data_IF_219107366198
#
_entry.id   IF_219107366198
#
_cell.length_a   1.000
_cell.length_b   1.000
_cell.length_c   1.000
_cell.angle_alpha   90.00
_cell.angle_beta   90.00
_cell.angle_gamma   90.00
#
_symmetry.space_group_name_H-M   'P 1'
#
loop_
_entity.id
_entity.type
_entity.pdbx_description
1 polymer ?
#
# COMPACT_ATOMS: atom_id res chain seq x y z
N UNK A 1 9.90 13.05 26.75
CA UNK A 1 10.71 13.68 25.63
C UNK A 1 9.72 13.49 24.47
N UNK A 2 8.98 14.61 24.22
CA UNK A 2 8.50 14.55 23.07
C UNK A 2 9.71 14.22 21.23
N UNK A 3 9.25 13.43 20.75
CA UNK A 3 10.36 13.63 19.64
C UNK A 3 9.33 14.56 18.75
N UNK A 4 9.92 15.78 19.06
CA UNK A 4 9.86 17.00 17.90
C UNK A 4 9.82 15.97 16.38
N UNK A 5 9.03 16.39 15.73
CA UNK A 5 9.00 15.85 14.42
C UNK A 5 9.82 16.68 13.29
N UNK A 6 10.82 15.91 13.06
CA UNK A 6 12.05 16.46 12.09
C UNK A 6 11.21 16.19 10.65
N UNK A 7 10.74 17.91 10.68
CA UNK A 7 9.92 18.29 9.03
C UNK A 7 10.79 18.28 7.91
N UNK A 8 11.87 17.74 8.04
CA UNK A 8 13.38 17.33 7.14
C UNK A 8 12.82 16.10 6.72
N UNK A 9 12.40 15.38 7.04
CA UNK A 9 12.21 13.47 7.24
C UNK A 9 11.12 13.10 6.58
N UNK A 10 11.35 12.83 4.97
CA UNK A 10 9.70 12.37 3.99
C UNK A 10 9.03 11.23 4.73
N UNK A 11 7.64 11.13 4.32
CA UNK A 11 6.31 10.24 5.07
C UNK A 11 6.29 9.09 4.24
N UNK A 12 6.37 7.88 4.94
CA UNK A 12 5.76 6.97 4.07
C UNK A 12 4.50 6.31 4.52
N UNK A 13 3.15 6.68 2.90
CA UNK A 13 2.24 6.45 2.93
C UNK A 13 1.80 4.95 2.37
N UNK A 14 1.55 4.39 3.53
CA UNK A 14 1.21 2.90 3.61
C UNK A 14 -0.23 2.62 3.31
N UNK A 15 -0.84 2.44 1.67
CA UNK A 15 -1.97 2.12 1.25
C UNK A 15 -2.47 0.76 1.10
N UNK A 16 -3.52 0.59 2.57
CA UNK A 16 -3.69 -1.21 3.03
C UNK A 16 -5.08 -1.14 3.01
N UNK A 17 -6.13 -2.24 2.38
CA UNK A 17 -7.62 -2.32 2.43
C UNK A 17 -7.75 -3.51 2.02
N UNK A 18 -8.89 -4.81 2.18
CA UNK A 18 -9.37 -5.78 1.37
C UNK A 18 -9.01 -6.37 0.08
N UNK A 19 -8.70 -7.10 -0.40
CA UNK A 19 -8.45 -7.48 -1.40
C UNK A 19 -10.03 -7.63 -2.37
N UNK A 20 -9.84 -6.70 -3.81
CA UNK A 20 -10.51 -6.44 -4.31
C UNK A 20 -11.20 -4.43 -4.32
N UNK A 21 -10.82 -4.04 -2.94
CA UNK A 21 -11.14 -2.41 -2.33
C UNK A 21 -10.67 -1.52 -3.95
N UNK A 22 -9.70 -1.92 -4.58
CA UNK A 22 -9.03 -0.93 -5.91
C UNK A 22 -8.22 -0.22 -5.67
N UNK A 23 -7.13 -0.56 -4.56
CA UNK A 23 -5.78 -0.05 -3.86
C UNK A 23 -5.23 0.26 -5.02
N UNK A 24 -4.93 -0.74 -6.49
CA UNK A 24 -3.82 -0.49 -7.36
C UNK A 24 -4.36 0.88 -8.15
N UNK A 25 -5.87 0.72 -8.24
CA UNK A 25 -6.72 1.91 -9.17
C UNK A 25 -6.39 3.28 -8.60
N UNK A 26 -6.68 3.05 -7.49
CA UNK A 26 -6.27 4.76 -6.75
C UNK A 26 -5.18 5.11 -6.83
N UNK A 27 -4.20 4.21 -6.49
CA UNK A 27 -2.72 4.66 -6.59
C UNK A 27 -2.50 4.75 -8.10
N UNK A 28 -2.64 4.09 -8.75
CA UNK A 28 -2.39 4.59 -10.39
C UNK A 28 -3.23 5.99 -10.81
N UNK A 29 -4.27 6.40 -10.39
CA UNK A 29 -5.05 7.61 -10.44
C UNK A 29 -4.42 8.73 -9.88
N UNK A 30 -3.81 8.31 -8.24
CA UNK A 30 -2.76 9.48 -8.00
C UNK A 30 -0.64 9.56 -8.92
N UNK A 31 -0.70 8.15 -9.21
CA UNK A 31 0.27 8.47 -9.99
C UNK A 31 -0.37 9.29 -11.21
N UNK A 32 -1.10 9.06 -11.91
CA UNK A 32 -0.85 9.80 -13.29
C UNK A 32 -1.01 11.45 -12.68
N UNK A 33 -1.87 11.80 -11.61
CA UNK A 33 -1.72 12.94 -11.08
C UNK A 33 -0.73 13.80 -10.91
N UNK A 34 -0.06 13.27 -10.12
CA UNK A 34 1.66 13.30 -9.51
C UNK A 34 2.63 12.92 -10.85
N UNK A 35 2.37 12.85 -11.89
CA UNK A 35 3.40 12.45 -13.06
C UNK A 35 4.26 13.88 -13.34
N UNK A 36 5.46 13.84 -13.09
CA UNK A 36 6.80 14.52 -13.49
C UNK A 36 6.88 15.16 -11.97
N UNK A 37 6.14 15.20 -10.98
CA UNK A 37 6.54 15.41 -9.57
C UNK A 37 7.58 14.57 -8.62
N UNK A 38 8.85 15.07 -8.23
CA UNK A 38 9.98 14.77 -7.86
C UNK A 38 10.02 13.81 -6.57
N UNK A 39 9.01 14.75 -5.85
CA UNK A 39 9.15 14.34 -4.59
C UNK A 39 7.91 13.47 -3.83
N UNK A 40 7.67 13.09 -5.01
CA UNK A 40 6.20 11.63 -4.67
C UNK A 40 6.49 10.94 -5.46
N UNK A 41 7.18 9.43 -4.57
CA UNK A 41 8.01 8.33 -5.28
C UNK A 41 6.53 7.12 -5.12
N UNK A 42 5.87 6.73 -6.17
CA UNK A 42 5.01 4.99 -5.54
C UNK A 42 5.81 4.19 -6.02
N UNK A 43 6.07 3.31 -4.50
CA UNK A 43 7.17 2.21 -4.74
C UNK A 43 6.56 0.90 -5.69
N UNK A 44 7.53 0.39 -6.37
CA UNK A 44 7.85 -0.99 -6.66
C UNK A 44 7.97 -1.98 -6.33
N UNK A 45 6.88 -2.98 -5.40
CA UNK A 45 7.05 -3.85 -4.89
C UNK A 45 7.74 -5.01 -5.39
N UNK A 46 8.50 -5.71 -4.61
CA UNK A 46 9.28 -6.80 -5.04
C UNK A 46 8.13 -8.03 -4.66
N UNK A 47 8.01 -9.14 -5.57
CA UNK A 47 6.55 -9.78 -5.20
C UNK A 47 7.39 -11.41 -5.76
N UNK A 48 7.26 -12.50 -4.99
CA UNK A 48 6.80 -13.78 -5.48
C UNK A 48 6.40 -14.33 -6.74
N UNK A 49 5.49 -13.29 -7.40
CA UNK A 49 4.67 -13.61 -8.50
C UNK A 49 4.99 -13.53 -9.81
N UNK A 50 5.01 -14.35 -10.53
CA UNK A 50 5.66 -14.55 -11.98
C UNK A 50 4.57 -12.69 -12.72
N UNK A 51 5.27 -12.60 -13.47
CA UNK A 51 5.92 -11.20 -14.34
C UNK A 51 4.68 -11.14 -15.32
N UNK A 52 4.40 -12.34 -15.82
CA UNK A 52 2.72 -11.92 -16.72
C UNK A 52 1.62 -12.14 -16.34
N UNK A 53 1.45 -12.27 -14.71
CA UNK A 53 0.32 -11.96 -13.97
C UNK A 53 -0.19 -11.14 -14.38
N UNK A 54 -1.65 -10.84 -14.52
CA UNK A 54 -2.59 -9.95 -14.56
C UNK A 54 -2.65 -9.19 -13.16
N UNK A 55 -2.14 -8.15 -12.71
CA UNK A 55 -2.26 -7.48 -11.49
C UNK A 55 -1.30 -5.76 -11.44
N UNK A 56 -0.94 -5.70 -10.43
CA UNK A 56 -0.14 -4.34 -10.59
C UNK A 56 1.15 -4.17 -10.88
N UNK A 57 2.08 -3.26 -10.67
CA UNK A 57 2.94 -3.13 -11.46
C UNK A 57 3.86 -3.40 -9.79
N UNK A 58 4.73 -4.23 -10.40
CA UNK A 58 5.60 -5.03 -9.56
C UNK A 58 6.49 -5.66 -9.98
N UNK A 59 7.67 -5.95 -9.18
CA UNK A 59 9.42 -6.64 -9.36
C UNK A 59 9.43 -8.11 -9.34
N UNK A 60 9.09 -8.87 -10.20
CA UNK A 60 8.88 -10.08 -10.03
C UNK A 60 10.65 -11.08 -9.69
N UNK A 61 10.44 -11.68 -8.64
CA UNK A 61 11.38 -12.54 -8.09
C UNK A 61 11.39 -13.96 -7.88
N UNK A 62 11.82 -14.41 -7.61
CA UNK A 62 11.97 -16.08 -7.64
C UNK A 62 11.79 -16.10 -5.65
N UNK A 63 10.84 -17.39 -5.38
CA UNK A 63 10.80 -17.58 -3.79
C UNK A 63 12.32 -17.67 -3.56
N UNK A 64 12.97 -17.89 -3.55
CA UNK A 64 14.77 -18.46 -3.30
C UNK A 64 15.23 -16.99 -3.52
N UNK A 65 15.39 -16.04 -4.24
CA UNK A 65 15.48 -14.67 -4.36
C UNK A 65 15.25 -13.93 -3.14
N UNK A 66 13.98 -13.90 -3.33
CA UNK A 66 12.86 -13.70 -2.10
C UNK A 66 14.05 -13.85 -0.89
N UNK A 67 14.09 -14.84 -0.30
CA UNK A 67 14.25 -15.37 1.17
C UNK A 67 15.77 -15.17 1.31
N UNK A 68 16.99 -14.63 -0.22
CA UNK A 68 18.08 -14.64 -0.03
C UNK A 68 17.80 -12.87 0.00
N UNK A 69 16.96 -12.23 -0.10
CA UNK A 69 16.78 -10.30 0.21
C UNK A 69 16.36 -10.07 1.42
N UNK A 70 15.38 -11.14 1.52
CA UNK A 70 15.09 -10.97 3.53
C UNK A 70 16.62 -11.55 4.13
N UNK A 71 17.46 -12.13 4.16
CA UNK A 71 18.82 -12.50 4.54
C UNK A 71 19.70 -11.75 4.62
N UNK A 72 19.76 -10.81 3.71
CA UNK A 72 20.63 -9.53 3.33
C UNK A 72 20.38 -8.37 3.62
N UNK A 73 18.93 -8.43 4.67
CA UNK A 73 18.50 -7.22 4.74
C UNK A 73 18.08 -5.92 3.58
N UNK A 74 18.06 -6.59 2.78
CA UNK A 74 17.32 -5.80 1.25
C UNK A 74 15.92 -5.21 1.27
N UNK A 75 15.31 -5.37 2.12
CA UNK A 75 14.11 -5.02 2.60
C UNK A 75 14.04 -4.29 3.66
N UNK A 76 13.29 -2.88 3.52
CA UNK A 76 12.71 -2.22 4.87
C UNK A 76 11.60 -2.99 5.10
N UNK A 77 10.63 -3.49 4.90
CA UNK A 77 9.75 -4.72 5.07
C UNK A 77 9.27 -4.99 4.47
N UNK A 78 8.71 -6.96 5.03
CA UNK A 78 8.45 -7.79 3.87
C UNK A 78 7.37 -8.14 5.18
N UNK A 79 7.04 -9.63 4.10
CA UNK A 79 5.60 -10.05 4.62
C UNK A 79 5.34 -11.21 3.52
N UNK A 80 4.62 -12.25 4.33
CA UNK A 80 4.13 -13.27 3.32
C UNK A 80 2.29 -13.15 3.15
N UNK A 81 1.57 -13.64 2.31
CA UNK A 81 0.32 -13.64 1.99
C UNK A 81 -0.21 -14.41 0.61
N UNK A 82 -1.44 -15.35 1.17
CA UNK A 82 -1.60 -16.19 0.05
C UNK A 82 -0.70 -16.63 -0.58
N UNK A 83 0.07 -17.48 -0.32
CA UNK A 83 1.74 -18.23 -0.51
C UNK A 83 2.64 -17.38 -1.18
N UNK A 84 2.58 -16.12 -1.62
CA UNK A 84 3.40 -15.36 -2.27
C UNK A 84 4.20 -14.65 -1.16
N UNK A 85 5.57 -13.94 -0.91
CA UNK A 85 6.16 -12.56 -0.41
C UNK A 85 6.20 -11.24 -1.21
N UNK A 86 5.83 -10.55 -0.33
CA UNK A 86 6.00 -9.05 -0.48
C UNK A 86 7.00 -8.07 -0.56
N UNK A 87 7.70 -7.90 -0.43
CA UNK A 87 8.91 -6.51 -0.38
C UNK A 87 8.81 -5.18 -0.68
N UNK A 88 8.87 -4.11 0.29
CA UNK A 88 9.38 -3.11 0.20
C UNK A 88 11.27 -2.98 -0.10
N UNK A 89 11.68 -2.40 -0.82
CA UNK A 89 13.07 -2.28 -0.76
C UNK A 89 13.55 -1.18 -0.02
N UNK A 90 14.86 -1.51 0.64
CA UNK A 90 15.24 -0.56 1.83
C UNK A 90 15.81 0.47 1.09
N UNK A 91 16.23 0.65 -0.24
CA UNK A 91 16.55 1.79 -0.70
C UNK A 91 15.33 3.03 -0.97
N UNK A 92 13.92 2.79 0.01
CA UNK A 92 13.45 3.84 -0.22
C UNK A 92 13.89 4.86 1.02
N UNK A 93 14.46 4.17 2.21
CA UNK A 93 15.17 4.89 3.06
C UNK A 93 15.72 6.29 2.54
N UNK A 94 16.49 6.23 1.15
CA UNK A 94 17.05 7.35 0.51
C UNK A 94 16.27 8.23 0.04
N UNK A 95 15.28 7.80 -0.18
CA UNK A 95 14.26 9.18 -0.89
C UNK A 95 13.07 9.44 0.30
N UNK A 96 13.41 9.02 1.85
CA UNK A 96 12.50 9.34 2.77
C UNK A 96 13.50 10.45 3.70
N UNK A 97 14.80 9.71 3.42
CA UNK A 97 15.96 11.13 3.80
C UNK A 97 16.14 12.29 3.07
N UNK A 98 16.17 12.49 1.71
CA UNK A 98 15.87 13.26 0.95
C UNK A 98 14.02 14.30 1.18
N UNK A 99 13.07 13.84 2.46
CA UNK A 99 12.27 14.54 2.34
C UNK A 99 11.12 14.11 1.69
N UNK A 100 11.07 13.24 0.76
CA UNK A 100 9.82 12.92 -0.23
C UNK A 100 9.08 12.34 0.31
N UNK A 101 7.87 11.82 -0.33
CA UNK A 101 6.95 11.14 -0.10
C UNK A 101 6.76 9.87 -0.72
N UNK A 102 6.48 8.72 0.03
CA UNK A 102 7.28 7.97 -0.47
C UNK A 102 5.35 7.01 -0.66
N UNK A 103 4.72 6.45 -1.11
CA UNK A 103 3.66 5.71 -1.43
C UNK A 103 3.81 4.13 -1.59
N UNK A 104 3.17 3.51 -0.62
CA UNK A 104 3.32 2.03 -0.53
C UNK A 104 2.25 1.44 -0.79
N UNK A 105 1.60 0.02 -1.76
CA UNK A 105 0.71 -0.27 -1.45
C UNK A 105 0.96 -1.87 -0.34
N UNK A 106 0.44 -1.74 0.98
CA UNK A 106 0.73 -2.31 1.97
C UNK A 106 -0.65 -3.36 1.96
N UNK A 107 -0.33 -3.95 3.24
CA UNK A 107 -1.18 -4.89 4.27
C UNK A 107 -1.58 -4.36 5.32
N UNK A 108 -2.66 -5.32 5.92
CA UNK A 108 -2.55 -4.69 7.38
C UNK A 108 -2.09 -5.27 8.28
N UNK A 109 -1.55 -6.90 7.88
CA UNK A 109 -0.60 -7.47 8.31
C UNK A 109 0.45 -7.50 8.54
N UNK A 110 0.91 -6.60 7.77
CA UNK A 110 2.46 -5.51 7.51
C UNK A 110 2.32 -3.90 8.23
N UNK A 111 1.60 -3.86 9.00
CA UNK A 111 1.30 -2.91 9.71
C UNK A 111 2.25 -2.53 10.70
N UNK A 112 2.82 -3.73 11.67
CA UNK A 112 3.89 -3.84 13.07
C UNK A 112 5.09 -3.68 11.99
N UNK A 113 5.69 -4.03 11.23
CA UNK A 113 6.47 -4.00 10.45
C UNK A 113 7.03 -2.35 9.82
N UNK A 114 5.76 -2.14 8.90
CA UNK A 114 5.63 -0.51 8.43
C UNK A 114 6.07 0.56 10.05
N UNK A 115 5.54 0.49 11.24
CA UNK A 115 5.80 1.25 12.00
C UNK A 115 7.11 0.99 12.71
N UNK A 116 7.39 -0.44 12.68
CA UNK A 116 9.08 -0.22 13.23
C UNK A 116 9.69 -0.06 12.00
N UNK A 117 9.85 -0.12 10.73
CA UNK A 117 10.50 0.59 9.41
C UNK A 117 10.75 2.01 9.77
N UNK A 118 9.21 2.35 9.90
CA UNK A 118 9.09 3.77 9.55
C UNK A 118 8.58 5.14 10.16
N UNK A 119 9.27 5.98 10.99
CA UNK A 119 8.91 6.66 12.46
C UNK A 119 7.92 7.53 11.91
N UNK A 120 7.66 7.94 10.51
CA UNK A 120 6.96 8.82 9.82
C UNK A 120 5.97 8.33 8.77
N UNK A 121 4.84 7.42 9.71
CA UNK A 121 4.03 6.54 8.80
C UNK A 121 2.42 6.92 8.74
N UNK A 122 2.19 7.23 7.61
CA UNK A 122 0.78 7.39 7.48
C UNK A 122 -0.31 6.40 6.78
N UNK A 123 -1.37 5.85 7.12
CA UNK A 123 -2.13 4.61 7.02
C UNK A 123 -3.34 5.33 6.30
N UNK A 124 -2.99 4.98 4.77
CA UNK A 124 -4.11 4.84 4.28
C UNK A 124 -5.32 3.63 3.94
N UNK A 125 -5.85 3.54 4.84
CA UNK A 125 -7.14 2.80 5.06
C UNK A 125 -8.55 2.73 3.94
N UNK A 126 -8.12 2.00 2.66
CA UNK A 126 -9.39 1.94 1.54
C UNK A 126 -10.33 1.29 2.13
N UNK A 127 -11.55 1.16 2.06
CA UNK A 127 -12.47 0.32 2.09
C UNK A 127 -13.34 0.86 1.34
N UNK A 128 -14.43 -0.44 0.87
CA UNK A 128 -15.86 -0.52 0.17
C UNK A 128 -16.61 -0.80 0.71
N UNK A 129 -18.16 -1.23 0.54
CA UNK A 129 -19.34 -1.78 1.08
C UNK A 129 -19.28 -3.14 0.39
N UNK A 130 -19.48 -4.26 1.25
CA UNK A 130 -19.40 -5.63 0.77
C UNK A 130 -20.13 -5.79 -0.62
N UNK A 131 -21.19 -5.41 -0.89
CA UNK A 131 -21.84 -5.17 -2.21
C UNK A 131 -20.89 -5.03 -3.24
N UNK A 132 -20.28 -4.02 -3.18
CA UNK A 132 -19.31 -3.47 -4.00
C UNK A 132 -18.22 -4.36 -4.13
N UNK A 133 -17.99 -4.89 -3.12
CA UNK A 133 -16.31 -5.75 -2.76
C UNK A 133 -17.18 -6.97 -3.66
N UNK A 134 -17.75 -7.80 -3.28
CA UNK A 134 -19.05 -8.82 -3.88
C UNK A 134 -18.57 -8.82 -6.08
N UNK A 135 -19.40 -7.35 -6.17
CA UNK A 135 -19.49 -7.00 -7.34
C UNK A 135 -17.75 -7.44 -8.38
N UNK A 136 -17.46 -6.56 -7.76
CA UNK A 136 -15.83 -6.65 -7.99
C UNK A 136 -14.62 -7.75 -8.20
N UNK A 137 -15.29 -8.41 -7.59
CA UNK A 137 -14.42 -9.46 -7.04
C UNK A 137 -15.36 -10.79 -8.20
N UNK A 138 -16.23 -10.85 -8.60
CA UNK A 138 -17.03 -11.64 -9.58
C UNK A 138 -16.65 -10.97 -11.02
N UNK A 139 -16.91 -10.26 -11.05
CA UNK A 139 -16.28 -9.11 -12.45
C UNK A 139 -14.82 -9.79 -12.81
N UNK A 140 -14.08 -10.28 -12.01
CA UNK A 140 -12.54 -10.65 -12.20
C UNK A 140 -12.83 -11.98 -12.76
N UNK A 141 -13.78 -12.85 -12.65
CA UNK A 141 -13.76 -14.15 -13.17
C UNK A 141 -12.84 -15.37 -12.60
N UNK A 142 -12.22 -14.91 -11.66
CA UNK A 142 -11.33 -15.94 -11.34
C UNK A 142 -11.35 -16.56 -9.89
N UNK A 143 -13.00 -16.59 -9.26
CA UNK A 143 -13.01 -17.03 -7.91
C UNK A 143 -14.88 -17.36 -8.15
N UNK A 144 -15.11 -18.75 -7.19
CA UNK A 144 -16.28 -19.17 -7.07
C UNK A 144 -17.38 -17.99 -6.17
N UNK A 145 -18.34 -17.77 -6.63
CA UNK A 145 -19.53 -17.07 -5.66
C UNK A 145 -19.03 -17.53 -3.81
N UNK A 146 -18.64 -19.11 -3.73
CA UNK A 146 -18.16 -19.44 -2.26
C UNK A 146 -16.98 -18.76 -2.33
N UNK A 147 -16.07 -19.00 -2.93
CA UNK A 147 -14.72 -18.06 -2.55
C UNK A 147 -14.70 -16.61 -2.09
N UNK A 148 -15.79 -15.67 -3.07
CA UNK A 148 -15.67 -14.30 -2.80
C UNK A 148 -16.63 -13.92 -1.12
N UNK A 149 -17.80 -14.88 -0.60
CA UNK A 149 -18.22 -15.08 0.47
C UNK A 149 -17.16 -15.18 1.42
N UNK A 150 -15.92 -16.28 1.33
CA UNK A 150 -15.29 -16.76 2.02
C UNK A 150 -13.80 -15.78 1.78
N UNK A 151 -13.93 -14.55 1.35
CA UNK A 151 -12.96 -13.46 1.21
C UNK A 151 -13.23 -12.41 1.99
N UNK A 152 -14.76 -12.34 1.96
CA UNK A 152 -15.60 -11.33 2.56
C UNK A 152 -15.72 -11.48 3.81
N UNK A 153 -16.17 -12.91 4.45
CA UNK A 153 -16.07 -12.83 5.80
C UNK A 153 -15.03 -13.19 6.35
N UNK A 154 -13.69 -12.67 6.26
CA UNK A 154 -12.23 -13.09 6.68
C UNK A 154 -12.26 -11.32 7.65
N UNK A 155 -12.23 -12.11 8.84
CA UNK A 155 -11.61 -11.08 10.01
C UNK A 155 -10.51 -10.28 9.20
N UNK A 156 -10.76 -8.86 8.73
CA UNK A 156 -9.67 -8.19 8.35
C UNK A 156 -8.78 -7.81 9.59
N UNK A 157 -7.59 -7.58 9.48
CA UNK A 157 -6.61 -7.35 10.66
C UNK A 157 -6.87 -5.85 11.05
N UNK A 158 -6.76 -6.03 12.69
CA UNK A 158 -7.09 -4.54 12.86
C UNK A 158 -6.22 -3.06 12.68
N UNK A 159 -6.16 -2.56 12.40
CA UNK A 159 -5.50 -0.80 12.21
C UNK A 159 -4.97 -0.80 13.65
N UNK A 160 -3.78 -0.79 14.13
CA UNK A 160 -2.72 0.18 15.25
C UNK A 160 -3.45 1.29 15.45
N UNK A 161 -3.55 1.87 17.18
CA UNK A 161 -4.07 2.52 17.43
C UNK A 161 -3.19 3.59 17.36
N UNK A 162 -1.85 3.16 17.19
CA UNK A 162 -0.90 4.45 17.69
C UNK A 162 -0.33 5.12 16.42
N UNK A 163 -0.71 4.51 15.01
CA UNK A 163 -0.51 5.18 14.01
C UNK A 163 -1.97 6.44 13.12
N UNK A 164 -1.27 6.98 12.55
CA UNK A 164 -2.24 7.86 12.21
C UNK A 164 -2.91 7.12 10.87
N UNK A 165 -4.60 7.36 10.82
CA UNK A 165 -4.63 6.62 9.81
C UNK A 165 -5.97 7.58 9.01
N UNK A 166 -6.09 7.40 7.76
CA UNK A 166 -7.08 8.28 6.87
C UNK A 166 -7.94 7.39 6.44
N UNK A 167 -9.14 7.02 6.15
CA UNK A 167 -9.66 6.58 5.96
C UNK A 167 -10.65 6.68 4.33
N UNK A 168 -10.19 6.10 3.38
CA UNK A 168 -11.25 6.28 2.33
C UNK A 168 -12.20 5.60 1.57
N UNK A 169 -13.43 5.58 1.20
CA UNK A 169 -14.29 5.19 0.97
C UNK A 169 -14.09 4.95 -0.93
N UNK A 170 -13.92 3.84 -0.93
CA UNK A 170 -14.01 3.24 -2.55
C UNK A 170 -15.50 2.89 -2.55
N UNK A 171 -16.03 3.17 -2.15
CA UNK A 171 -17.67 2.27 -2.76
C UNK A 171 -18.34 2.47 -4.21
N UNK A 172 -18.14 4.18 -4.33
CA UNK A 172 -18.60 5.06 -5.38
C UNK A 172 -17.52 5.06 -7.02
N UNK A 173 -17.47 6.23 -7.75
CA UNK A 173 -17.21 6.19 -8.35
C UNK A 173 -15.28 6.71 -7.96
N UNK A 174 -14.81 5.89 -8.91
CA UNK A 174 -13.29 6.05 -8.18
C UNK A 174 -12.35 6.77 -8.40
N UNK A 175 -12.88 8.11 -9.36
CA UNK A 175 -12.39 9.97 -9.70
C UNK A 175 -12.71 10.38 -7.94
N UNK A 176 -13.79 10.35 -7.48
CA UNK A 176 -13.96 10.94 -6.36
C UNK A 176 -13.24 10.35 -4.74
N UNK A 177 -12.78 9.20 -4.76
CA UNK A 177 -11.90 8.16 -3.90
C UNK A 177 -10.19 8.71 -4.16
N UNK A 178 -10.02 9.11 -5.92
CA UNK A 178 -8.82 9.48 -6.23
C UNK A 178 -8.54 10.49 -5.92
N UNK A 179 -9.47 11.72 -6.11
CA UNK A 179 -9.25 13.11 -6.02
C UNK A 179 -8.87 12.78 -4.47
N UNK A 180 -9.78 12.65 -3.74
CA UNK A 180 -9.05 12.27 -1.83
C UNK A 180 -8.14 12.03 -1.38
N UNK A 181 -7.48 10.91 -2.51
CA UNK A 181 -6.04 10.34 -2.31
C UNK A 181 -5.01 11.37 -2.60
N UNK A 182 -4.87 12.06 -3.61
CA UNK A 182 -4.52 13.52 -4.30
C UNK A 182 -4.62 13.98 -3.43
N UNK A 183 -6.16 15.02 -2.85
CA UNK A 183 -6.03 15.95 -1.76
C UNK A 183 -4.53 15.55 -0.55
N UNK A 184 -5.17 14.47 0.21
CA UNK A 184 -4.31 14.00 0.96
C UNK A 184 -2.95 14.23 0.67
N UNK A 185 -2.50 13.35 -0.63
CA UNK A 185 -0.87 13.86 -0.71
C UNK A 185 -0.29 15.32 -0.79
N UNK A 186 -1.41 16.16 -2.00
CA UNK A 186 -0.86 17.37 -1.45
C UNK A 186 -0.95 18.19 -0.05
N UNK A 187 -1.61 18.10 0.84
CA UNK A 187 -1.69 18.57 1.89
C UNK A 187 -1.19 17.68 2.90
N UNK A 188 -0.11 17.24 2.73
CA UNK A 188 1.56 16.71 3.14
C UNK A 188 2.48 17.50 3.04
N UNK A 189 1.91 17.94 1.78
CA UNK A 189 3.80 18.66 1.33
C UNK A 189 3.57 20.10 1.67
N UNK A 190 1.93 20.80 1.84
CA UNK A 190 1.74 22.00 2.43
C UNK A 190 1.97 22.09 4.01
N UNK A 191 2.26 21.14 4.65
CA UNK A 191 2.51 21.16 6.06
C UNK A 191 4.34 21.30 6.40
N UNK A 192 4.94 20.96 5.21
CA UNK A 192 6.58 21.87 5.26
C UNK A 192 6.81 23.15 4.99
#
# INVERSE_FOLDING_TARGET
MALERDASRGTVIAVVGPSGVGKDSLMDFARRHFSGTEDILFVRRMITRPKDSIGEDHEPVTAETFEALVRSRAFAVYWKAHGLGYGIPADVHDDLAAGRVVIVNGSRSALEGFRAAFPQLLVVNVTARPDVLAKRLAARGRETAADIEARLARATDPLPEDVKVVTIDNSGDLAVAGRRLVDLIEGLRSEV
#
